data_IF_236470292413
#
_entry.id   IF_236470292413
#
_cell.length_a   1.000
_cell.length_b   1.000
_cell.length_c   1.000
_cell.angle_alpha   90.00
_cell.angle_beta   90.00
_cell.angle_gamma   90.00
#
_symmetry.space_group_name_H-M   'P 1'
#
loop_
_entity.id
_entity.type
_entity.pdbx_description
1 polymer ?
#
# COMPACT_ATOMS: atom_id res chain seq x y z
N UNK A 1 -15.33 -11.38 -12.92
CA UNK A 1 -16.64 -12.09 -11.66
C UNK A 1 -17.37 -11.09 -11.22
N UNK A 2 -18.74 -11.84 -11.54
CA UNK A 2 -20.19 -11.28 -11.11
C UNK A 2 -19.77 -10.47 -9.48
N UNK A 3 -20.22 -9.26 -9.39
CA UNK A 3 -20.47 -8.73 -8.23
C UNK A 3 -21.27 -9.27 -7.29
N UNK A 4 -22.19 -10.11 -7.12
CA UNK A 4 -22.89 -11.28 -6.22
C UNK A 4 -21.79 -12.28 -5.32
N UNK A 5 -20.75 -12.72 -6.54
CA UNK A 5 -19.80 -13.15 -5.87
C UNK A 5 -18.33 -12.57 -5.55
N UNK A 6 -18.03 -11.67 -5.90
CA UNK A 6 -16.84 -10.98 -5.45
C UNK A 6 -17.48 -9.87 -3.70
N UNK A 7 -18.42 -9.81 -3.78
CA UNK A 7 -18.95 -9.44 -2.06
C UNK A 7 -18.89 -10.53 -1.58
N UNK A 8 -18.89 -11.82 -1.37
CA UNK A 8 -18.83 -12.85 -0.31
C UNK A 8 -17.35 -12.89 0.23
N UNK A 9 -16.35 -13.20 -0.36
CA UNK A 9 -15.19 -12.80 0.10
C UNK A 9 -14.77 -10.92 0.52
N UNK A 10 -15.22 -10.14 0.15
CA UNK A 10 -14.95 -9.01 0.45
C UNK A 10 -15.34 -8.48 2.02
N UNK A 11 -16.74 -9.37 1.83
CA UNK A 11 -17.41 -8.94 3.15
C UNK A 11 -16.37 -10.04 4.31
N UNK A 12 -16.04 -11.15 4.45
CA UNK A 12 -15.75 -12.05 4.63
C UNK A 12 -14.15 -11.60 5.30
N UNK A 13 -13.54 -11.29 4.52
CA UNK A 13 -12.14 -10.44 4.65
C UNK A 13 -12.22 -9.12 5.66
N UNK A 14 -13.48 -8.43 5.28
CA UNK A 14 -13.41 -7.02 5.99
C UNK A 14 -13.69 -7.66 7.54
N UNK A 15 -14.61 -8.31 7.79
CA UNK A 15 -15.20 -8.83 8.97
C UNK A 15 -13.93 -9.44 9.94
N UNK A 16 -13.02 -10.33 9.12
CA UNK A 16 -12.03 -11.43 9.80
C UNK A 16 -11.02 -10.09 9.87
N UNK A 17 -10.56 -9.26 9.58
CA UNK A 17 -9.40 -8.00 9.37
C UNK A 17 -9.64 -7.48 10.49
N UNK A 18 -10.93 -6.89 10.41
CA UNK A 18 -11.24 -5.95 11.69
C UNK A 18 -11.69 -7.26 13.14
N UNK A 19 -11.67 -8.04 13.03
CA UNK A 19 -12.02 -9.37 14.20
C UNK A 19 -10.33 -9.19 14.60
N UNK A 20 -9.83 -9.73 13.93
CA UNK A 20 -8.03 -10.31 14.21
C UNK A 20 -7.60 -8.64 15.00
N UNK A 21 -7.52 -7.57 14.74
CA UNK A 21 -7.05 -6.72 14.90
C UNK A 21 -7.97 -6.07 15.92
N UNK A 22 -9.47 -6.29 16.45
CA UNK A 22 -9.52 -6.29 17.49
C UNK A 22 -9.30 -7.11 18.77
N UNK A 23 -9.27 -8.11 18.20
CA UNK A 23 -9.04 -9.71 19.75
C UNK A 23 -7.34 -9.20 19.42
N UNK A 24 -6.57 -8.87 19.17
CA UNK A 24 -4.89 -8.19 18.88
C UNK A 24 -5.07 -7.12 19.47
N UNK A 25 -5.72 -6.14 19.90
CA UNK A 25 -6.33 -4.85 20.24
C UNK A 25 -6.39 -5.78 22.36
N UNK A 26 -7.56 -6.00 22.44
CA UNK A 26 -8.06 -7.05 23.12
C UNK A 26 -7.03 -7.87 23.93
N UNK A 27 -5.85 -8.44 23.43
CA UNK A 27 -4.84 -9.39 23.59
C UNK A 27 -3.93 -8.37 24.41
N UNK A 28 -3.64 -7.50 24.56
CA UNK A 28 -3.07 -6.21 25.66
C UNK A 28 -2.65 -6.34 26.80
N UNK A 29 -3.97 -6.51 27.40
CA UNK A 29 -4.52 -7.02 28.81
C UNK A 29 -3.82 -8.36 29.22
N UNK A 30 -3.82 -9.21 28.32
CA UNK A 30 -3.22 -10.64 28.77
C UNK A 30 -1.62 -10.54 28.74
N UNK A 31 -0.93 -9.48 27.95
CA UNK A 31 0.04 -9.33 28.22
C UNK A 31 0.79 -8.83 29.47
N UNK A 32 -0.09 -7.95 30.33
CA UNK A 32 0.18 -7.15 31.32
C UNK A 32 0.56 -8.36 32.61
N UNK A 33 -0.02 -9.21 32.27
CA UNK A 33 -0.24 -10.92 33.23
C UNK A 33 1.88 -11.11 33.73
N UNK A 34 2.10 -11.08 34.69
CA UNK A 34 2.99 -11.88 35.03
C UNK A 34 3.28 -13.33 34.24
N UNK A 35 2.26 -14.38 34.63
CA UNK A 35 2.61 -15.57 33.66
C UNK A 35 2.80 -15.08 32.35
N UNK A 36 2.35 -14.34 31.14
CA UNK A 36 2.82 -14.00 29.92
C UNK A 36 4.80 -13.37 29.97
N UNK A 37 4.58 -12.74 30.78
CA UNK A 37 5.97 -12.44 31.10
C UNK A 37 6.79 -13.84 31.11
N UNK A 38 6.60 -14.42 32.12
CA UNK A 38 7.17 -15.51 32.44
C UNK A 38 7.33 -16.80 30.87
N UNK A 39 5.94 -16.73 30.33
CA UNK A 39 5.86 -18.09 29.28
C UNK A 39 7.06 -17.35 27.98
N UNK A 40 6.56 -16.18 27.58
CA UNK A 40 7.35 -15.44 25.90
C UNK A 40 8.67 -14.69 27.09
N UNK A 41 8.99 -14.39 27.67
CA UNK A 41 9.96 -13.43 28.48
C UNK A 41 9.39 -11.97 27.98
N UNK A 42 10.04 -11.07 28.84
CA UNK A 42 9.75 -9.81 29.27
C UNK A 42 9.64 -9.06 27.93
N UNK A 43 10.98 -8.84 27.41
CA UNK A 43 11.80 -8.26 25.68
C UNK A 43 10.41 -8.41 24.83
N UNK A 44 9.80 -9.54 24.54
CA UNK A 44 8.88 -10.17 23.63
C UNK A 44 7.13 -9.55 23.96
N UNK A 45 7.54 -9.65 25.40
CA UNK A 45 6.09 -8.79 25.75
C UNK A 45 5.88 -7.15 25.38
N UNK A 46 7.18 -6.75 25.52
CA UNK A 46 7.42 -5.25 25.59
C UNK A 46 7.27 -5.20 24.26
N UNK A 47 7.93 -6.11 23.36
CA UNK A 47 7.84 -5.96 21.87
C UNK A 47 6.23 -5.97 21.20
N UNK A 48 5.83 -7.04 21.85
CA UNK A 48 4.06 -7.49 21.48
C UNK A 48 3.49 -5.99 21.62
N UNK A 49 3.45 -5.74 23.28
CA UNK A 49 2.70 -4.45 23.49
C UNK A 49 3.17 -3.00 22.57
N UNK A 50 3.82 -2.97 22.15
CA UNK A 50 4.23 -1.88 21.66
C UNK A 50 3.71 -2.05 19.92
N UNK A 51 3.59 -2.96 19.84
CA UNK A 51 3.09 -3.61 18.13
C UNK A 51 1.25 -3.41 18.19
N UNK A 52 0.94 -4.11 19.45
CA UNK A 52 -0.57 -4.29 19.57
C UNK A 52 -1.20 -3.18 20.12
N UNK A 53 -0.52 -2.16 21.39
CA UNK A 53 -1.10 -0.95 22.09
C UNK A 53 -1.61 0.01 21.30
N UNK A 54 -1.18 0.09 19.86
CA UNK A 54 -2.40 1.27 18.52
C UNK A 54 -3.65 0.66 18.01
N UNK A 55 -3.92 -0.50 18.57
CA UNK A 55 -5.47 -1.42 18.37
C UNK A 55 -6.01 -1.56 20.03
N UNK A 56 -5.21 -1.42 20.95
CA UNK A 56 -5.72 -1.60 22.30
C UNK A 56 -7.37 -0.47 21.92
N UNK A 57 -8.22 -1.29 23.28
CA UNK A 57 -9.40 -0.29 23.12
C UNK A 57 -9.48 0.31 24.56
N UNK A 58 -8.36 -0.09 25.15
CA UNK A 58 -8.23 0.96 26.52
C UNK A 58 -7.26 2.10 26.52
N UNK A 59 -7.75 2.75 26.99
CA UNK A 59 -7.07 3.86 27.13
C UNK A 59 -6.13 3.94 27.96
N UNK A 60 -4.68 4.59 27.21
CA UNK A 60 -3.50 4.90 27.89
C UNK A 60 -3.66 5.04 29.73
N UNK A 61 -2.53 4.41 30.41
CA UNK A 61 -2.65 4.84 31.91
C UNK A 61 -2.88 6.17 32.37
N UNK A 62 -1.93 6.95 31.64
CA UNK A 62 -2.34 8.59 31.75
C UNK A 62 -3.46 8.98 31.76
N UNK A 63 -4.23 8.64 30.71
CA UNK A 63 -5.85 8.91 30.65
C UNK A 63 -6.95 8.47 31.64
N UNK A 64 -6.38 7.29 31.59
CA UNK A 64 -7.05 5.95 32.92
C UNK A 64 -7.13 7.40 34.25
N UNK A 65 -5.60 7.54 34.78
CA UNK A 65 -5.14 7.89 35.53
C UNK A 65 -5.65 9.86 35.80
N UNK A 66 -6.08 10.17 35.02
CA UNK A 66 -6.26 11.55 34.85
C UNK A 66 -5.32 12.69 35.02
N UNK A 67 -3.94 11.85 34.91
CA UNK A 67 -2.55 12.30 35.06
C UNK A 67 -1.47 13.42 33.98
N UNK A 68 -2.67 13.37 32.87
CA UNK A 68 -1.93 13.75 31.33
C UNK A 68 -2.22 15.30 31.17
N UNK A 69 -1.90 15.89 32.50
CA UNK A 69 -1.40 17.36 32.20
C UNK A 69 -2.63 18.41 31.69
N UNK A 70 -3.17 18.58 32.95
CA UNK A 70 -3.93 19.82 33.46
C UNK A 70 -5.05 19.42 34.23
N UNK A 71 -4.27 19.16 35.53
CA UNK A 71 -5.81 19.32 36.58
C UNK A 71 -6.69 19.71 36.77
N UNK A 72 -7.82 18.96 36.35
CA UNK A 72 -9.13 19.00 37.31
C UNK A 72 -10.39 17.44 37.45
N UNK A 73 -10.82 17.97 37.94
CA UNK A 73 -11.48 16.96 38.32
C UNK A 73 -12.46 16.20 37.93
N UNK A 74 -12.58 14.72 37.46
CA UNK A 74 -13.55 14.28 37.40
C UNK A 74 -14.70 13.93 35.94
N UNK A 75 -14.76 15.75 35.69
CA UNK A 75 -16.02 15.33 34.49
C UNK A 75 -15.02 15.42 33.19
N UNK A 76 -14.31 16.48 33.27
CA UNK A 76 -13.22 16.12 32.05
C UNK A 76 -12.48 15.33 31.27
N UNK A 77 -12.19 14.30 32.33
CA UNK A 77 -11.88 13.20 32.40
C UNK A 77 -12.68 11.93 31.33
N UNK A 78 -13.73 12.06 31.68
CA UNK A 78 -15.00 11.44 31.02
C UNK A 78 -14.96 11.76 29.75
N UNK A 79 -15.04 13.05 29.59
CA UNK A 79 -15.38 13.67 27.59
C UNK A 79 -13.75 13.04 27.17
N UNK A 80 -12.80 13.11 27.53
CA UNK A 80 -11.33 12.87 27.10
C UNK A 80 -11.33 11.01 26.71
N UNK A 81 -12.11 10.55 28.01
CA UNK A 81 -12.41 9.02 27.77
C UNK A 81 -13.60 8.65 26.57
N UNK A 82 -14.95 9.46 26.51
CA UNK A 82 -15.74 9.51 25.50
C UNK A 82 -14.89 9.85 23.85
N UNK A 83 -13.88 10.66 23.82
CA UNK A 83 -13.47 10.87 22.53
C UNK A 83 -12.13 9.79 22.37
N UNK A 84 -11.78 9.26 22.96
CA UNK A 84 -10.93 7.66 22.68
C UNK A 84 -11.71 6.78 22.44
N UNK A 85 -12.89 6.07 23.05
CA UNK A 85 -13.51 5.29 22.67
C UNK A 85 -14.28 5.62 21.60
N UNK A 86 -14.60 7.08 20.97
CA UNK A 86 -15.07 6.93 19.34
C UNK A 86 -14.07 7.22 18.65
N UNK A 87 -13.01 7.38 18.68
CA UNK A 87 -11.60 6.96 18.20
C UNK A 87 -11.39 6.12 17.37
N UNK A 88 -12.06 4.92 18.53
CA UNK A 88 -11.60 4.01 18.72
C UNK A 88 -12.54 2.82 17.90
N UNK A 89 -13.96 3.83 17.69
CA UNK A 89 -15.05 2.75 16.92
C UNK A 89 -14.73 3.06 15.42
N UNK A 90 -14.54 4.62 15.35
CA UNK A 90 -14.03 5.44 13.97
C UNK A 90 -12.99 4.45 13.09
N UNK A 91 -12.10 4.21 13.88
CA UNK A 91 -10.68 3.16 13.63
C UNK A 91 -11.32 1.90 13.08
N UNK A 92 -12.22 0.50 13.65
CA UNK A 92 -12.57 -0.14 13.39
C UNK A 92 -13.84 0.10 12.06
N UNK A 93 -14.37 1.24 12.16
CA UNK A 93 -15.34 1.29 11.47
C UNK A 93 -14.86 1.61 9.96
N UNK A 94 -14.22 2.30 10.09
CA UNK A 94 -13.11 3.08 8.66
C UNK A 94 -12.25 1.84 8.14
N UNK A 95 -11.79 0.83 8.58
CA UNK A 95 -11.29 -0.55 8.14
C UNK A 95 -11.80 -1.35 8.12
N UNK A 96 -12.53 -1.81 7.79
CA UNK A 96 -13.66 -2.23 7.15
C UNK A 96 -14.47 -1.78 6.15
N UNK A 97 -14.70 -0.26 5.76
CA UNK A 97 -15.23 0.63 5.06
C UNK A 97 -14.57 1.13 4.07
N UNK A 98 -13.02 0.72 4.17
CA UNK A 98 -11.51 1.04 3.22
C UNK A 98 -11.16 -0.39 2.86
N UNK A 99 -11.64 -1.15 3.75
CA UNK A 99 -11.05 -3.11 3.22
C UNK A 99 -11.99 -3.36 2.10
N UNK A 100 -13.11 -3.06 2.36
CA UNK A 100 -14.10 -4.23 1.60
C UNK A 100 -14.21 -3.69 0.11
N UNK A 101 -14.23 -2.23 -0.04
CA UNK A 101 -14.96 -1.56 -1.66
C UNK A 101 -13.18 -1.95 -2.22
N UNK A 102 -12.01 -2.32 -1.66
CA UNK A 102 -10.62 -1.92 -2.37
C UNK A 102 -10.48 -3.89 -2.56
N UNK A 103 -10.69 -4.34 -1.86
CA UNK A 103 -11.15 -5.89 -1.93
C UNK A 103 -12.25 -6.45 -3.19
N UNK A 104 -13.47 -5.80 -3.08
CA UNK A 104 -14.24 -5.84 -3.81
C UNK A 104 -13.84 -5.97 -5.11
N UNK A 105 -13.11 -4.37 -5.01
CA UNK A 105 -12.62 -3.84 -6.43
C UNK A 105 -11.68 -5.17 -6.88
N UNK A 106 -10.48 -5.10 -6.15
CA UNK A 106 -9.37 -6.33 -6.63
C UNK A 106 -9.67 -7.64 -6.84
N UNK A 107 -10.63 -8.41 -5.89
CA UNK A 107 -11.20 -9.88 -6.00
C UNK A 107 -12.29 -10.00 -7.43
N UNK A 108 -13.30 -8.72 -8.02
CA UNK A 108 -13.60 -8.46 -9.20
C UNK A 108 -12.87 -8.35 -10.35
N UNK A 109 -11.79 -7.58 -10.29
CA UNK A 109 -11.11 -7.22 -11.35
C UNK A 109 -9.92 -8.35 -11.87
N UNK A 110 -9.45 -8.91 -10.34
CA UNK A 110 -8.41 -10.04 -10.57
C UNK A 110 -8.85 -11.28 -9.98
N UNK A 111 -10.11 -12.17 -10.86
CA UNK A 111 -10.54 -13.45 -9.95
C UNK A 111 -9.46 -14.31 -9.40
N UNK A 112 -9.81 -14.72 -8.98
CA UNK A 112 -8.16 -16.03 -8.35
C UNK A 112 -8.63 -17.17 -8.82
N UNK A 113 -8.28 -17.12 -10.07
CA UNK A 113 -8.76 -18.11 -10.86
C UNK A 113 -7.51 -18.98 -12.13
N UNK A 114 -6.74 -19.73 -11.96
CA UNK A 114 -5.40 -20.39 -12.62
C UNK A 114 -4.48 -19.54 -11.83
N UNK A 115 -3.45 -19.18 -12.54
CA UNK A 115 -1.89 -18.57 -12.15
C UNK A 115 -2.88 -17.13 -11.12
N UNK A 116 -3.55 -16.57 -11.17
CA UNK A 116 -3.87 -15.26 -10.95
C UNK A 116 -3.64 -15.45 -9.04
N UNK A 117 -3.77 -16.57 -8.69
CA UNK A 117 -4.15 -16.79 -7.03
C UNK A 117 -3.27 -15.63 -6.19
N UNK A 118 -2.00 -15.85 -6.67
CA UNK A 118 -0.92 -15.43 -5.76
C UNK A 118 -0.80 -13.90 -6.23
N UNK A 119 -1.17 -13.42 -7.52
CA UNK A 119 -1.63 -11.82 -7.90
C UNK A 119 -2.77 -11.68 -6.98
N UNK A 120 -3.59 -12.16 -6.59
CA UNK A 120 -4.93 -11.78 -5.95
C UNK A 120 -4.42 -11.70 -4.92
N UNK A 121 -3.73 -12.49 -4.06
CA UNK A 121 -3.56 -12.69 -2.41
C UNK A 121 -2.49 -11.17 -2.15
N UNK A 122 -1.70 -11.19 -3.29
CA UNK A 122 -0.26 -10.04 -2.51
C UNK A 122 -1.24 -8.56 -2.82
N UNK A 123 -2.31 -8.61 -3.96
CA UNK A 123 -2.95 -7.49 -4.08
C UNK A 123 -4.02 -7.14 -2.81
N UNK A 124 -4.55 -7.88 -2.41
CA UNK A 124 -5.43 -7.83 -1.44
C UNK A 124 -4.60 -7.62 0.04
N UNK A 125 -3.58 -8.61 -0.12
CA UNK A 125 -2.49 -8.20 1.53
C UNK A 125 -2.17 -6.61 1.41
N UNK A 126 -1.35 -5.99 0.53
CA UNK A 126 -1.17 -4.92 0.10
C UNK A 126 -2.46 -3.44 0.77
N UNK A 127 -3.65 -4.28 -0.10
CA UNK A 127 -4.56 -3.27 0.36
C UNK A 127 -5.28 -3.55 1.66
N UNK A 128 -4.66 -4.55 2.02
CA UNK A 128 -5.22 -4.50 3.80
C UNK A 128 -4.56 -3.75 4.43
N UNK A 129 -2.97 -3.75 4.49
CA UNK A 129 -1.97 -2.05 4.86
C UNK A 129 -2.60 -1.88 4.95
N UNK A 130 -3.02 -1.12 3.42
CA UNK A 130 -3.41 0.56 3.02
C UNK A 130 -4.50 0.96 3.81
N UNK A 131 -5.77 -0.13 3.93
CA UNK A 131 -7.06 0.10 4.86
C UNK A 131 -6.07 0.20 6.45
N UNK A 132 -5.35 -0.37 7.12
CA UNK A 132 -5.18 -0.22 8.33
C UNK A 132 -4.75 1.32 8.45
N UNK A 133 -3.60 1.68 7.58
CA UNK A 133 -3.16 3.10 7.75
C UNK A 133 -4.05 4.24 7.21
N UNK A 134 -5.21 3.89 6.57
CA UNK A 134 -6.50 4.99 6.27
C UNK A 134 -6.97 4.82 7.57
N UNK A 135 -7.58 3.67 8.40
CA UNK A 135 -8.18 3.28 9.49
C UNK A 135 -7.11 4.43 10.89
N UNK A 136 -6.05 4.28 10.80
CA UNK A 136 -5.33 4.87 11.60
C UNK A 136 -5.40 6.40 11.36
N UNK A 137 -4.96 6.97 9.98
CA UNK A 137 -5.29 8.36 9.87
C UNK A 137 -6.62 9.01 10.38
N UNK A 138 -7.89 8.51 9.71
CA UNK A 138 -9.06 9.04 10.15
C UNK A 138 -9.58 9.22 11.07
N UNK A 139 -8.79 8.22 12.09
CA UNK A 139 -9.25 8.22 13.76
C UNK A 139 -8.65 9.03 14.53
N UNK A 140 -7.58 9.17 14.19
CA UNK A 140 -6.17 10.10 15.14
C UNK A 140 -6.53 11.46 15.13
N UNK A 141 -7.62 12.39 14.60
CA UNK A 141 -7.79 13.50 15.00
C UNK A 141 -8.97 13.11 16.66
N UNK A 142 -9.52 12.27 16.57
CA UNK A 142 -9.98 11.97 18.31
C UNK A 142 -9.25 11.52 19.11
N UNK A 143 -8.29 10.78 18.79
CA UNK A 143 -7.23 10.56 19.58
C UNK A 143 -6.52 11.27 20.09
N UNK A 144 -6.08 12.32 19.03
CA UNK A 144 -5.27 13.30 19.43
C UNK A 144 -6.03 14.06 20.31
N UNK A 145 -7.16 14.71 20.27
CA UNK A 145 -8.02 15.57 21.00
C UNK A 145 -8.35 14.54 22.16
N UNK A 146 -8.31 13.26 22.16
CA UNK A 146 -8.63 12.44 23.60
C UNK A 146 -7.35 12.92 24.51
N UNK A 147 -6.10 12.72 24.15
CA UNK A 147 -4.70 13.28 24.75
C UNK A 147 -4.36 14.13 25.41
N UNK A 148 -5.42 14.92 25.18
CA UNK A 148 -5.82 16.70 26.05
C UNK A 148 -4.22 17.54 25.09
N UNK A 149 -3.49 17.42 24.45
CA UNK A 149 -2.45 17.98 23.75
C UNK A 149 -3.60 19.06 22.71
N UNK A 150 -3.64 20.19 23.71
CA UNK A 150 -4.22 21.52 22.79
C UNK A 150 -3.08 21.87 21.18
N UNK A 151 -3.69 22.21 20.22
CA UNK A 151 -3.67 23.19 19.19
C UNK A 151 -2.09 23.62 18.92
N UNK A 152 -1.21 23.19 19.04
CA UNK A 152 0.56 23.68 18.58
C UNK A 152 0.75 22.53 17.44
N UNK A 153 0.39 21.60 17.47
CA UNK A 153 1.26 20.45 16.26
C UNK A 153 0.78 19.10 15.80
N UNK A 154 -0.44 19.55 15.45
CA UNK A 154 -2.12 18.28 14.96
C UNK A 154 -1.47 18.12 13.98
N UNK A 155 -0.87 18.55 13.13
CA UNK A 155 -0.49 17.31 11.31
C UNK A 155 0.57 16.89 11.89
N UNK A 156 1.39 16.91 12.55
CA UNK A 156 3.04 16.91 12.43
C UNK A 156 2.51 15.03 13.65
N UNK A 157 1.42 15.42 14.68
CA UNK A 157 0.63 14.29 15.23
C UNK A 157 0.17 13.18 14.39
N UNK A 158 -0.32 13.48 13.41
CA UNK A 158 -0.96 12.96 12.68
C UNK A 158 0.08 11.96 11.62
N UNK A 159 0.67 12.36 11.35
CA UNK A 159 2.00 12.15 10.33
C UNK A 159 2.60 10.84 11.43
N UNK A 160 2.81 10.67 12.85
CA UNK A 160 3.53 9.92 13.33
C UNK A 160 2.43 8.76 14.08
N UNK A 161 1.13 8.76 13.90
CA UNK A 161 -0.22 8.12 13.88
C UNK A 161 0.00 7.23 12.29
N UNK A 162 -0.29 8.22 11.73
CA UNK A 162 -0.36 6.69 10.46
C UNK A 162 1.17 6.16 10.79
N UNK A 163 1.96 6.02 11.06
CA UNK A 163 3.05 5.29 10.63
C UNK A 163 3.25 4.28 12.18
N UNK A 164 2.44 4.63 13.39
CA UNK A 164 2.27 3.81 14.45
C UNK A 164 1.21 2.14 13.95
N UNK A 165 1.54 1.27 14.72
CA UNK A 165 0.90 0.13 14.18
C UNK A 165 0.58 -0.71 13.23
N UNK A 166 1.96 -0.53 12.28
CA UNK A 166 1.42 -1.35 10.66
C UNK A 166 1.79 -2.54 10.87
N UNK A 167 2.64 -2.88 11.97
CA UNK A 167 3.43 -4.30 12.23
C UNK A 167 2.35 -5.33 12.21
N UNK A 168 1.55 -5.00 12.93
CA UNK A 168 0.22 -6.00 13.12
C UNK A 168 -0.87 -5.91 11.98
N UNK A 169 -1.05 -5.18 11.66
CA UNK A 169 -1.94 -4.68 10.31
C UNK A 169 -0.82 -5.62 8.92
N UNK A 170 0.35 -5.83 8.59
CA UNK A 170 1.01 -6.08 7.54
C UNK A 170 0.80 -7.47 7.89
N UNK A 171 0.64 -8.12 9.31
CA UNK A 171 0.64 -9.80 9.39
C UNK A 171 -1.12 -9.84 9.10
N UNK A 172 -2.19 -9.12 9.82
CA UNK A 172 -3.60 -9.20 10.43
C UNK A 172 -4.00 -9.45 8.70
N UNK A 173 -3.58 -8.48 8.01
CA UNK A 173 -3.99 -8.13 6.49
C UNK A 173 -3.23 -9.41 5.49
N UNK A 174 -2.22 -9.92 5.99
CA UNK A 174 -2.03 -11.12 5.50
C UNK A 174 -2.63 -12.97 5.29
N UNK A 175 -2.89 -12.80 6.65
CA UNK A 175 -4.65 -14.28 7.41
C UNK A 175 -5.41 -13.74 6.69
N UNK A 176 -6.12 -12.25 6.89
CA UNK A 176 -6.87 -11.77 5.89
C UNK A 176 -7.12 -11.93 4.52
N UNK A 177 -6.01 -12.08 3.86
CA UNK A 177 -5.76 -11.89 2.15
C UNK A 177 -5.80 -13.58 1.95
N UNK A 178 -5.56 -14.29 2.80
CA UNK A 178 -5.08 -16.02 2.16
C UNK A 178 -7.04 -16.06 2.46
N UNK A 179 -7.77 -16.16 3.74
CA UNK A 179 -9.14 -15.96 3.79
C UNK A 179 -9.74 -15.54 2.16
N UNK A 180 -9.51 -14.74 2.18
CA UNK A 180 -10.50 -13.67 1.39
C UNK A 180 -10.31 -14.16 0.08
N UNK A 181 -8.99 -14.77 -0.39
CA UNK A 181 -8.87 -15.18 -1.96
C UNK A 181 -9.24 -16.88 -1.87
N UNK A 182 -9.08 -17.47 -1.24
CA UNK A 182 -9.79 -18.57 -0.27
C UNK A 182 -10.96 -19.20 -1.02
N UNK A 183 -11.74 -18.00 -0.09
CA UNK A 183 -13.29 -18.22 -0.08
C UNK A 183 -13.42 -17.53 -2.05
N UNK A 184 -12.79 -16.42 -2.55
CA UNK A 184 -12.86 -15.84 -3.73
C UNK A 184 -12.29 -17.32 -4.78
N UNK A 185 -11.95 -18.20 -4.68
CA UNK A 185 -11.20 -18.95 -5.12
C UNK A 185 -12.46 -20.22 -5.61
N UNK A 186 -12.95 -20.35 -4.18
CA UNK A 186 -14.05 -21.67 -3.82
C UNK A 186 -15.44 -21.14 -4.37
N UNK A 187 -15.96 -19.46 -4.62
CA UNK A 187 -17.16 -18.53 -5.56
C UNK A 187 -16.72 -18.33 -6.49
N UNK A 188 -15.36 -18.80 -7.07
CA UNK A 188 -14.75 -18.53 -8.48
C UNK A 188 -14.89 -19.93 -9.09
N UNK A 189 -15.50 -20.89 -8.54
CA UNK A 189 -15.62 -22.49 -9.54
C UNK A 189 -16.65 -22.49 -10.42
N UNK A 190 -16.31 -22.78 -11.83
CA UNK A 190 -17.27 -22.86 -12.40
C UNK A 190 -17.57 -21.52 -13.31
N UNK A 191 -16.70 -20.39 -13.10
CA UNK A 191 -16.65 -19.27 -13.50
C UNK A 191 -15.16 -19.31 -14.96
N UNK A 192 -16.30 -19.38 -16.45
CA UNK A 192 -15.57 -20.00 -17.56
C UNK A 192 -14.02 -19.48 -17.84
N UNK A 193 -13.62 -19.75 -18.74
CA UNK A 193 -12.02 -19.24 -18.99
C UNK A 193 -12.28 -17.26 -19.32
N UNK A 194 -11.25 -16.76 -18.59
CA UNK A 194 -11.24 -15.24 -18.59
C UNK A 194 -10.41 -14.45 -19.49
N UNK A 195 -11.53 -13.48 -20.91
CA UNK A 195 -10.66 -13.56 -21.73
C UNK A 195 -9.37 -12.20 -20.87
N UNK A 196 -8.16 -12.81 -22.05
CA UNK A 196 -6.77 -12.16 -21.73
C UNK A 196 -6.77 -10.96 -22.72
N UNK A 197 -6.90 -9.59 -21.96
CA UNK A 197 -6.85 -8.66 -23.16
C UNK A 197 -5.55 -8.36 -24.24
N UNK A 198 -5.08 -8.57 -25.48
CA UNK A 198 -4.34 -8.31 -25.86
C UNK A 198 -3.95 -7.25 -26.11
N UNK A 199 -2.97 -6.98 -25.31
CA UNK A 199 -2.22 -5.61 -25.75
C UNK A 199 -0.74 -5.61 -25.91
N UNK A 200 -0.67 -4.60 -26.95
CA UNK A 200 0.75 -4.75 -27.37
C UNK A 200 2.07 -4.28 -26.50
N UNK A 201 2.94 -5.46 -26.91
CA UNK A 201 4.31 -5.44 -25.58
C UNK A 201 4.79 -4.11 -25.34
N UNK A 202 4.80 -3.45 -26.19
CA UNK A 202 5.70 -1.74 -26.54
C UNK A 202 5.02 -0.75 -25.77
N UNK A 203 3.25 -0.86 -26.13
CA UNK A 203 2.80 0.53 -25.12
C UNK A 203 2.90 0.08 -23.70
N UNK A 204 2.95 -1.33 -23.26
CA UNK A 204 2.40 -1.95 -22.01
C UNK A 204 3.91 -1.52 -21.22
N UNK A 205 5.10 -1.89 -21.67
CA UNK A 205 6.35 -1.60 -21.42
C UNK A 205 6.68 0.36 -20.83
N UNK A 206 6.44 0.71 -22.38
CA UNK A 206 6.16 2.45 -22.24
C UNK A 206 5.37 2.78 -21.12
N UNK A 207 4.59 2.22 -20.63
CA UNK A 207 3.74 2.51 -19.45
C UNK A 207 3.74 2.13 -18.23
N UNK A 208 4.81 1.06 -18.29
CA UNK A 208 5.07 0.25 -17.34
C UNK A 208 6.47 1.24 -16.31
N UNK A 209 7.34 1.97 -17.34
CA UNK A 209 8.51 2.43 -17.56
C UNK A 209 8.23 3.81 -17.15
N UNK A 210 7.19 4.82 -17.44
CA UNK A 210 6.56 6.11 -17.16
C UNK A 210 6.18 6.01 -15.75
N UNK A 211 5.49 5.13 -15.42
CA UNK A 211 5.05 4.69 -13.96
C UNK A 211 6.24 4.58 -12.80
N UNK A 212 7.16 3.51 -13.39
CA UNK A 212 8.45 3.52 -11.97
C UNK A 212 9.40 4.80 -12.19
N UNK A 213 9.45 5.30 -13.33
CA UNK A 213 10.07 6.69 -13.35
C UNK A 213 9.65 7.51 -12.09
N UNK A 214 7.91 7.53 -12.00
CA UNK A 214 7.89 8.71 -10.73
C UNK A 214 8.13 8.02 -9.64
N UNK A 215 8.04 6.43 -9.52
CA UNK A 215 8.13 6.14 -8.06
C UNK A 215 10.00 6.37 -7.76
N UNK A 216 10.39 6.21 -8.58
CA UNK A 216 12.31 5.98 -9.16
C UNK A 216 13.01 7.66 -8.67
N UNK A 217 12.22 8.34 -9.30
CA UNK A 217 12.30 10.07 -8.87
C UNK A 217 11.98 9.72 -7.28
N UNK A 218 11.14 9.53 -7.14
CA UNK A 218 10.68 9.79 -5.49
C UNK A 218 12.15 9.27 -4.39
N UNK A 219 12.20 8.48 -5.13
CA UNK A 219 12.84 6.93 -3.76
C UNK A 219 14.18 7.98 -4.40
N UNK A 220 14.67 8.23 -5.39
CA UNK A 220 16.15 9.02 -5.57
C UNK A 220 16.22 10.06 -4.90
N UNK A 221 15.16 11.51 -5.48
CA UNK A 221 15.15 12.59 -4.30
C UNK A 221 14.83 12.69 -2.70
N UNK A 222 14.19 11.89 -2.27
CA UNK A 222 13.48 11.83 -0.85
C UNK A 222 14.84 10.97 -0.24
N UNK A 223 15.66 10.18 -0.84
CA UNK A 223 17.10 9.73 -0.42
C UNK A 223 18.30 10.05 -0.51
N UNK A 224 18.01 11.38 -1.05
CA UNK A 224 19.53 12.02 -1.19
C UNK A 224 19.60 12.91 0.07
N UNK A 225 20.39 12.67 0.81
CA UNK A 225 21.23 13.64 1.93
C UNK A 225 21.03 15.40 1.94
N UNK A 226 21.47 15.62 0.91
CA UNK A 226 20.91 17.38 0.45
C UNK A 226 19.95 17.88 0.66
N UNK A 227 18.84 16.95 0.17
CA UNK A 227 17.07 17.17 0.06
C UNK A 227 16.66 16.77 1.27
N UNK A 228 16.95 16.06 1.89
CA UNK A 228 16.20 15.58 3.31
C UNK A 228 17.24 17.00 4.07
N UNK A 229 18.23 16.75 4.12
CA UNK A 229 18.89 18.11 5.08
C UNK A 229 18.20 19.77 4.62
N UNK A 230 18.16 19.60 3.48
CA UNK A 230 17.46 21.11 2.91
C UNK A 230 15.66 21.16 3.06
N UNK A 231 15.46 20.12 3.12
CA UNK A 231 14.14 19.70 3.31
C UNK A 231 13.51 20.04 4.97
N UNK A 232 14.56 19.66 5.80
CA UNK A 232 14.83 19.77 7.33
C UNK A 232 15.27 21.06 7.93
N UNK A 233 15.99 21.64 6.67
CA UNK A 233 16.56 23.41 7.04
C UNK A 233 15.34 23.94 6.57
N UNK A 234 14.39 24.16 5.71
CA UNK A 234 13.74 25.34 5.20
C UNK A 234 12.63 25.43 6.43
N UNK A 235 12.73 26.94 6.79
CA UNK A 235 12.38 27.57 7.90
C UNK A 235 10.72 27.85 7.20
N UNK A 236 9.46 26.72 7.92
CA UNK A 236 8.49 26.81 7.58
C UNK A 236 7.40 28.01 8.43
N UNK A 237 8.36 28.18 9.75
CA UNK A 237 7.93 28.70 11.16
C UNK A 237 7.01 30.16 10.58
N UNK A 238 5.73 30.41 10.85
CA UNK A 238 5.30 31.33 11.23
C UNK A 238 4.51 31.81 9.40
N UNK A 239 4.40 30.94 8.71
CA UNK A 239 3.10 31.34 7.34
C UNK A 239 1.91 30.59 7.71
N UNK A 240 1.36 30.98 7.11
CA UNK A 240 -0.05 29.99 6.83
C UNK A 240 0.06 28.71 6.04
N UNK A 241 1.10 28.55 6.06
CA UNK A 241 1.68 26.85 5.11
C UNK A 241 2.32 26.62 5.77
N UNK A 242 2.58 26.88 7.14
CA UNK A 242 3.70 26.11 8.29
C UNK A 242 3.32 24.45 8.33
N UNK A 243 2.32 24.58 8.91
CA UNK A 243 1.66 23.25 9.47
C UNK A 243 1.72 21.97 8.40
N UNK A 244 0.86 22.35 7.06
CA UNK A 244 1.15 21.26 6.03
C UNK A 244 2.02 21.40 5.69
N UNK A 245 3.10 21.82 5.53
CA UNK A 245 4.55 21.90 4.93
C UNK A 245 5.64 20.81 6.05
N UNK A 246 5.10 21.00 7.27
CA UNK A 246 5.36 19.75 8.17
C UNK A 246 5.36 18.55 8.50
N UNK A 247 3.71 18.33 7.58
CA UNK A 247 3.11 17.33 7.22
C UNK A 247 4.05 16.53 6.39
N UNK A 248 4.03 17.63 5.26
CA UNK A 248 4.72 17.28 3.96
C UNK A 248 5.84 16.41 4.20
N UNK A 249 6.88 17.21 4.98
CA UNK A 249 7.92 16.79 5.39
C UNK A 249 8.15 15.65 6.30
N UNK A 250 7.13 15.31 7.20
CA UNK A 250 7.04 14.30 7.96
C UNK A 250 6.50 12.90 7.04
N UNK A 251 5.50 12.84 5.86
CA UNK A 251 5.30 12.63 5.21
C UNK A 251 6.57 11.76 4.47
N UNK A 252 7.17 12.53 3.77
CA UNK A 252 8.68 12.28 2.76
C UNK A 252 9.70 12.16 3.95
N UNK A 253 9.71 12.17 5.07
CA UNK A 253 10.89 11.69 6.34
C UNK A 253 10.43 9.98 6.93
N UNK A 254 8.90 10.17 7.18
CA UNK A 254 8.33 8.72 7.28
C UNK A 254 8.47 8.22 6.45
N UNK A 255 8.13 8.91 5.25
CA UNK A 255 8.33 7.87 3.56
C UNK A 255 9.28 7.64 3.23
N UNK A 256 10.11 6.84 3.91
CA UNK A 256 11.40 7.07 4.12
C UNK A 256 12.42 5.32 3.32
N UNK A 257 12.80 5.28 2.14
CA UNK A 257 12.42 3.78 1.81
C UNK A 257 13.91 3.50 2.01
N UNK A 258 14.98 3.95 2.57
CA UNK A 258 16.23 3.18 3.14
C UNK A 258 16.81 4.29 4.39
N UNK A 259 17.87 3.77 5.53
CA UNK A 259 18.40 4.74 6.20
C UNK A 259 20.09 4.98 5.60
N UNK A 260 20.28 6.75 5.74
CA UNK A 260 21.69 6.69 5.84
C UNK A 260 22.64 5.48 5.94
N UNK A 261 23.71 4.73 5.19
CA UNK A 261 24.40 3.87 5.89
C UNK A 261 25.64 5.34 5.31
N UNK A 262 26.02 5.22 6.96
CA UNK A 262 27.49 5.64 6.31
C UNK A 262 28.28 4.44 7.18
N UNK A 263 28.71 3.43 5.92
CA UNK A 263 29.19 2.38 5.74
C UNK A 263 30.26 2.38 4.36
N UNK A 264 31.00 1.20 4.27
CA UNK A 264 31.75 0.51 3.41
C UNK A 264 30.90 0.18 1.75
N UNK A 265 31.67 0.77 0.74
CA UNK A 265 30.68 0.89 -0.32
C UNK A 265 30.02 -0.28 -0.77
N UNK A 266 30.57 -1.40 -0.52
CA UNK A 266 29.98 -2.77 -0.29
C UNK A 266 28.33 -3.02 0.54
N UNK A 267 28.87 -2.63 1.55
CA UNK A 267 27.19 -2.50 2.35
C UNK A 267 26.27 -1.38 1.54
N UNK A 268 26.61 -0.65 1.50
CA UNK A 268 25.82 0.74 0.43
C UNK A 268 24.99 0.09 -0.48
N UNK A 269 26.03 -0.49 -1.10
CA UNK A 269 25.78 -1.56 -2.31
C UNK A 269 24.37 -2.32 -2.39
N UNK A 270 24.72 -2.98 -1.05
CA UNK A 270 23.66 -3.98 -0.81
C UNK A 270 22.21 -3.29 -0.24
N UNK A 271 22.10 -2.33 0.46
CA UNK A 271 20.90 -1.18 1.23
C UNK A 271 20.58 -0.93 -0.39
N UNK A 272 21.11 -0.64 -1.24
CA UNK A 272 20.61 -0.01 -2.84
C UNK A 272 20.00 -0.97 -3.34
N UNK A 273 20.85 -2.01 -3.69
CA UNK A 273 19.69 -3.17 -4.37
C UNK A 273 18.42 -3.58 -3.61
N UNK A 274 18.08 -3.16 -2.51
CA UNK A 274 16.38 -2.72 -1.78
C UNK A 274 15.68 -1.85 -2.97
N UNK A 275 16.42 -1.14 -2.80
CA UNK A 275 15.68 0.15 -3.71
C UNK A 275 15.34 -0.56 -5.45
N UNK A 276 16.50 -0.94 -5.98
CA UNK A 276 16.34 -1.36 -7.40
C UNK A 276 15.42 -2.78 -7.43
N UNK A 277 15.39 -3.82 -6.17
CA UNK A 277 14.28 -4.61 -6.07
C UNK A 277 12.94 -4.18 -6.13
N UNK A 278 12.73 -2.86 -5.16
CA UNK A 278 10.93 -2.40 -5.40
C UNK A 278 11.15 -1.57 -7.32
N UNK A 279 12.02 -1.09 -7.36
CA UNK A 279 11.74 -0.87 -8.57
C UNK A 279 11.22 -1.81 -9.45
N UNK A 280 12.11 -2.83 -10.10
CA UNK A 280 12.24 -4.05 -10.36
C UNK A 280 10.51 -5.29 -10.59
N UNK A 281 10.20 -4.79 -8.82
CA UNK A 281 8.88 -5.22 -8.24
C UNK A 281 7.71 -4.55 -8.73
N UNK A 282 8.00 -3.02 -8.61
CA UNK A 282 6.84 -2.27 -9.58
C UNK A 282 6.55 -1.92 -11.60
N UNK A 283 7.70 -2.12 -11.73
CA UNK A 283 7.70 -2.46 -13.13
C UNK A 283 7.08 -3.20 -13.59
N UNK A 284 7.57 -4.67 -12.93
CA UNK A 284 7.29 -5.65 -13.30
C UNK A 284 5.62 -6.38 -13.41
N UNK A 285 4.92 -5.53 -12.07
CA UNK A 285 3.41 -6.19 -12.01
C UNK A 285 2.75 -4.64 -13.16
N UNK A 286 3.11 -3.10 -13.09
CA UNK A 286 2.67 -2.25 -13.85
C UNK A 286 2.61 -2.98 -15.36
N UNK A 287 3.36 -3.92 -15.56
CA UNK A 287 3.96 -4.17 -17.19
C UNK A 287 2.79 -5.69 -17.31
N UNK A 288 2.37 -5.95 -16.02
CA UNK A 288 1.83 -7.69 -15.91
C UNK A 288 -0.03 -6.64 -15.59
N UNK A 289 0.22 -5.80 -15.25
CA UNK A 289 -1.09 -5.17 -14.89
C UNK A 289 -2.63 -5.10 -16.10
N UNK A 290 -2.03 -4.56 -16.95
CA UNK A 290 -2.95 -4.15 -18.42
C UNK A 290 -3.40 -5.65 -18.86
N UNK A 291 -2.42 -7.00 -18.64
CA UNK A 291 -3.09 -8.25 -19.23
C UNK A 291 -3.64 -9.18 -18.17
N UNK A 292 -3.50 -8.78 -16.89
CA UNK A 292 -4.03 -9.50 -15.64
C UNK A 292 -5.41 -8.78 -15.44
N UNK A 293 -5.58 -7.77 -15.40
CA UNK A 293 -7.15 -6.96 -15.02
C UNK A 293 -8.13 -7.42 -16.35
N UNK A 294 -9.14 -7.37 -16.38
CA UNK A 294 -10.23 -7.74 -16.80
C UNK A 294 -10.79 -6.66 -17.44
N UNK A 295 -10.44 -5.73 -17.10
CA UNK A 295 -10.75 -4.18 -17.60
C UNK A 295 -9.20 -3.31 -16.93
N UNK A 296 -9.07 -2.56 -18.12
CA UNK A 296 -7.77 -1.43 -17.73
C UNK A 296 -8.58 -0.26 -17.19
N UNK A 297 -9.07 -0.10 -16.52
CA UNK A 297 -9.74 0.94 -15.61
C UNK A 297 -8.81 1.94 -14.87
N UNK A 298 -8.66 3.29 -14.83
CA UNK A 298 -7.96 4.42 -14.35
C UNK A 298 -8.12 3.98 -12.73
N UNK A 299 -8.79 3.59 -12.33
CA UNK A 299 -8.88 3.48 -10.63
C UNK A 299 -8.27 1.92 -10.43
N UNK A 300 -8.64 0.91 -11.40
CA UNK A 300 -8.30 -0.34 -11.04
C UNK A 300 -6.77 -0.40 -11.27
N UNK A 301 -5.95 0.41 -12.03
CA UNK A 301 -4.41 0.71 -12.28
C UNK A 301 -3.63 1.03 -11.57
N UNK A 302 -4.74 2.54 -11.21
CA UNK A 302 -4.10 3.34 -9.63
C UNK A 302 -4.18 1.94 -8.49
N UNK A 303 -5.39 1.41 -7.72
CA UNK A 303 -5.42 0.84 -6.79
C UNK A 303 -4.07 -0.96 -7.05
N UNK A 304 -4.19 -1.13 -8.21
CA UNK A 304 -3.25 -2.02 -8.65
C UNK A 304 -1.50 -1.86 -8.62
N UNK A 305 -1.39 -0.34 -9.10
CA UNK A 305 0.22 0.45 -8.88
C UNK A 305 0.26 0.78 -7.31
N UNK A 306 -0.46 1.44 -6.62
CA UNK A 306 -0.70 1.02 -5.22
C UNK A 306 -0.14 -0.29 -4.43
N UNK A 307 -1.00 -1.20 -4.75
CA UNK A 307 -0.17 -2.64 -4.09
C UNK A 307 0.58 -3.22 -4.74
N UNK A 308 1.37 -2.37 -6.06
CA UNK A 308 2.38 -2.93 -6.70
C UNK A 308 3.33 -2.11 -5.53
N UNK A 309 3.48 -0.89 -5.23
CA UNK A 309 4.70 -0.59 -4.65
C UNK A 309 4.52 -0.79 -3.08
N UNK A 310 3.42 -1.09 -2.63
CA UNK A 310 3.46 -1.40 -1.06
C UNK A 310 4.17 -3.04 -0.86
N UNK A 311 3.80 -3.69 -2.21
CA UNK A 311 4.68 -5.66 -2.34
C UNK A 311 5.94 -5.13 -2.04
N UNK A 312 6.78 -3.97 -3.66
CA UNK A 312 7.78 -3.21 -3.22
C UNK A 312 8.34 -3.05 -1.93
N UNK A 313 8.03 -2.31 -1.42
CA UNK A 313 8.32 -1.75 0.02
C UNK A 313 8.75 -2.95 1.25
N UNK A 314 7.42 -3.89 1.10
CA UNK A 314 7.38 -4.78 1.81
C UNK A 314 8.89 -5.42 1.83
N UNK A 315 9.05 -6.42 0.27
CA UNK A 315 10.37 -6.84 -0.24
C UNK A 315 11.50 -6.15 0.00
N UNK A 316 11.43 -4.53 -0.10
CA UNK A 316 12.57 -3.81 -0.01
C UNK A 316 12.95 -4.04 1.94
N UNK A 317 11.88 -4.32 2.75
CA UNK A 317 11.95 -4.22 3.97
C UNK A 317 12.75 -5.36 4.47
N UNK A 318 11.86 -6.62 4.17
CA UNK A 318 12.60 -7.77 4.22
C UNK A 318 14.19 -8.05 3.67
N UNK A 319 14.57 -7.72 2.75
CA UNK A 319 15.95 -7.45 1.92
C UNK A 319 16.10 -6.68 2.93
N UNK A 320 16.32 -5.75 3.61
CA UNK A 320 17.28 -4.63 4.55
C UNK A 320 17.45 -5.46 5.73
N UNK A 321 16.32 -6.33 6.16
CA UNK A 321 16.42 -6.90 7.23
C UNK A 321 17.44 -8.03 7.57
N UNK A 322 17.47 -8.80 5.99
CA UNK A 322 18.21 -9.48 5.79
C UNK A 322 19.75 -9.33 5.91
N UNK A 323 19.82 -8.17 5.20
CA UNK A 323 21.73 -7.56 4.83
C UNK A 323 21.43 -7.01 6.38
N UNK A 324 20.88 -6.70 7.61
CA UNK A 324 21.35 -6.41 8.90
C UNK A 324 21.64 -7.57 9.84
N UNK A 325 20.90 -8.74 9.06
CA UNK A 325 21.01 -10.02 9.94
C UNK A 325 22.52 -10.41 9.90
N UNK A 326 23.31 -10.46 8.96
CA UNK A 326 24.11 -10.52 8.40
C UNK A 326 24.79 -10.22 9.19
N UNK A 327 25.18 -8.91 9.21
CA UNK A 327 26.01 -7.99 9.83
C UNK A 327 26.16 -7.89 11.48
N UNK A 328 24.99 -7.58 11.91
CA UNK A 328 24.95 -7.76 13.55
C UNK A 328 24.06 -8.91 13.79
N UNK A 329 23.38 -9.77 13.39
CA UNK A 329 23.33 -10.96 14.06
C UNK A 329 21.64 -11.21 13.55
N UNK A 330 21.24 -12.60 13.48
CA UNK A 330 19.53 -12.62 13.26
C UNK A 330 19.27 -11.77 15.09
N UNK A 331 19.15 -11.89 15.64
CA UNK A 331 18.76 -10.68 16.85
C UNK A 331 18.70 -9.33 16.39
N UNK A 332 19.38 -8.66 15.82
CA UNK A 332 18.96 -7.31 14.85
C UNK A 332 18.58 -6.95 13.89
N UNK A 333 18.64 -8.02 12.85
CA UNK A 333 17.92 -7.89 11.70
C UNK A 333 16.45 -8.40 12.16
N UNK A 334 16.19 -9.55 13.39
CA UNK A 334 14.76 -9.26 13.61
C UNK A 334 13.68 -8.12 14.17
N UNK A 335 14.79 -7.06 14.91
CA UNK A 335 14.62 -6.16 15.71
C UNK A 335 14.02 -4.92 14.46
N UNK A 336 15.43 -4.82 13.40
CA UNK A 336 15.15 -3.66 12.44
C UNK A 336 13.77 -4.35 11.49
N UNK A 337 13.91 -5.69 10.80
CA UNK A 337 12.25 -6.31 10.33
C UNK A 337 11.14 -5.62 11.09
N UNK A 338 10.61 -5.92 12.58
CA UNK A 338 9.66 -5.56 12.98
C UNK A 338 9.74 -4.34 13.64
N UNK A 339 10.56 -3.34 13.47
CA UNK A 339 10.50 -2.01 13.43
C UNK A 339 10.08 -1.12 12.68
N UNK A 340 10.80 -2.08 11.06
CA UNK A 340 10.04 -1.12 9.73
C UNK A 340 9.16 -1.31 9.24
N UNK A 341 8.69 -2.67 9.29
CA UNK A 341 7.24 -3.53 8.50
C UNK A 341 5.94 -2.46 8.61
N UNK A 342 5.58 -2.06 7.71
CA UNK A 342 4.86 -0.83 7.40
C UNK A 342 5.09 0.53 7.23
N UNK A 343 6.62 0.53 7.66
CA UNK A 343 6.77 1.83 7.85
C UNK A 343 6.87 2.76 6.00
N UNK A 344 6.32 3.54 5.68
CA UNK A 344 6.42 4.43 4.17
C UNK A 344 4.82 3.67 3.44
N UNK A 345 4.18 3.01 3.84
CA UNK A 345 2.98 2.95 3.56
C UNK A 345 2.41 4.09 2.80
N UNK A 346 2.05 5.20 3.65
CA UNK A 346 1.49 6.64 3.32
C UNK A 346 2.42 6.95 1.70
N UNK A 347 3.49 7.06 1.74
CA UNK A 347 4.57 7.24 0.14
C UNK A 347 4.34 6.50 -0.69
N UNK A 348 4.13 4.77 -0.34
CA UNK A 348 3.59 3.88 -1.27
C UNK A 348 1.87 4.34 -2.07
N UNK A 349 0.91 4.74 -0.83
CA UNK A 349 -0.20 5.35 -1.69
C UNK A 349 0.02 6.67 -2.25
N UNK A 350 1.12 7.10 -2.13
CA UNK A 350 0.92 8.73 -2.89
C UNK A 350 1.52 7.95 -4.02
N UNK A 351 2.84 7.55 -4.08
CA UNK A 351 3.55 7.60 -5.52
C UNK A 351 3.08 6.63 -6.41
N UNK A 352 2.20 5.49 -5.80
CA UNK A 352 1.47 4.39 -6.21
C UNK A 352 0.75 4.88 -6.96
N UNK A 353 -0.43 5.80 -6.41
CA UNK A 353 -1.60 6.48 -7.37
C UNK A 353 -0.86 7.06 -8.45
N UNK A 354 0.22 8.03 -8.03
CA UNK A 354 0.64 8.81 -9.37
C UNK A 354 1.15 7.85 -10.42
N UNK A 355 1.83 6.57 -10.01
CA UNK A 355 2.56 6.06 -11.13
C UNK A 355 1.40 5.59 -11.68
N UNK A 356 0.37 4.83 -11.15
CA UNK A 356 -0.39 4.19 -12.11
C UNK A 356 -1.65 5.25 -12.82
N UNK A 357 -1.61 6.31 -12.21
CA UNK A 357 -2.36 7.20 -13.40
C UNK A 357 -1.43 7.46 -14.46
N UNK A 358 -0.49 7.90 -14.35
CA UNK A 358 0.73 8.27 -15.45
C UNK A 358 0.82 7.01 -16.57
N UNK A 359 0.93 5.47 -15.69
CA UNK A 359 0.59 4.11 -16.71
C UNK A 359 -0.37 4.17 -17.16
N UNK A 360 -1.59 4.62 -16.90
CA UNK A 360 -2.76 5.01 -17.80
C UNK A 360 -2.98 5.83 -18.64
N UNK A 361 -2.47 7.14 -18.46
CA UNK A 361 -2.36 8.19 -19.67
C UNK A 361 -1.69 7.79 -20.06
N UNK A 362 -0.32 7.18 -20.02
CA UNK A 362 0.75 6.74 -21.22
C UNK A 362 -0.13 5.54 -21.78
N UNK A 363 -0.55 4.42 -21.24
CA UNK A 363 -1.29 3.51 -22.11
C UNK A 363 -2.55 4.11 -22.96
N UNK A 364 -3.00 4.75 -22.72
CA UNK A 364 -4.03 5.55 -23.80
C UNK A 364 -3.41 6.52 -24.60
N UNK A 365 -2.20 7.54 -24.53
CA UNK A 365 -1.82 8.12 -25.23
C UNK A 365 -0.78 7.13 -26.50
N UNK A 366 -0.50 5.80 -26.12
CA UNK A 366 0.29 5.12 -27.30
C UNK A 366 -0.41 4.48 -27.70
N UNK A 367 -1.78 3.50 -27.20
CA UNK A 367 -3.01 2.72 -27.65
C UNK A 367 -3.56 3.12 -28.63
N UNK A 368 -3.56 4.59 -28.49
CA UNK A 368 -4.48 5.27 -29.71
C UNK A 368 -3.91 5.59 -30.64
N UNK A 369 -2.74 5.36 -30.90
CA UNK A 369 -1.91 5.12 -32.75
C UNK A 369 -2.09 4.43 -33.46
N UNK A 370 -2.97 3.96 -33.83
CA UNK A 370 -3.24 2.99 -35.39
C UNK A 370 -1.62 3.31 -36.02
N UNK A 371 -0.78 1.82 -35.80
CA UNK A 371 0.18 1.96 -36.32
C UNK A 371 -0.58 2.29 -37.89
N UNK A 372 0.40 3.22 -38.48
CA UNK A 372 0.15 3.75 -39.82
C UNK A 372 0.43 1.87 -40.54
N UNK A 373 -0.73 1.04 -40.86
CA UNK A 373 -0.47 0.42 -41.79
C UNK A 373 0.24 0.73 -43.01
N UNK A 374 1.40 0.63 -43.11
CA UNK A 374 1.62 0.40 -44.83
C UNK A 374 1.01 0.05 -45.73
N UNK A 375 0.37 1.29 -46.44
CA UNK A 375 -0.71 0.71 -47.38
C UNK A 375 -0.03 -0.39 -48.24
N UNK A 376 -0.80 -1.33 -48.42
CA UNK A 376 0.48 -2.59 -49.55
C UNK A 376 0.66 -1.84 -50.53
N UNK A 377 1.47 -2.56 -51.19
CA UNK A 377 1.84 -1.28 -52.48
C UNK A 377 0.72 -1.66 -53.84
N UNK A 378 0.34 -0.26 -54.31
CA UNK A 378 -0.69 -0.72 -55.19
C UNK A 378 -0.46 -1.67 -55.82
N UNK A 379 -1.09 -2.67 -56.47
CA UNK A 379 -0.41 -3.70 -57.19
C UNK A 379 -0.73 -2.50 -58.98
N UNK A 380 0.03 -3.01 -59.45
CA UNK A 380 -0.03 -2.22 -61.21
C UNK A 380 -1.40 -3.22 -61.68
N UNK A 381 -2.30 -2.41 -61.53
CA UNK A 381 -3.41 -2.85 -62.90
C UNK A 381 -2.86 -3.35 -64.06
N UNK A 382 -2.55 -4.44 -64.19
CA UNK A 382 -2.40 -5.39 -65.41
C UNK A 382 -3.77 -5.48 -66.41
N UNK A 383 -3.71 -4.07 -67.19
CA UNK A 383 -5.05 -4.24 -68.00
C UNK A 383 -4.70 -5.29 -69.01
N UNK A 384 -5.61 -6.31 -69.02
CA UNK A 384 -5.50 -7.58 -70.27
C UNK A 384 -5.98 -6.81 -72.00
N UNK A 385 -5.71 -7.33 -72.56
CA UNK A 385 -5.35 -6.69 -73.90
C UNK A 385 -6.71 -7.05 -74.72
N UNK A 386 -7.44 -5.84 -74.87
CA UNK A 386 -8.21 -5.72 -75.62
C UNK A 386 -8.18 -6.62 -77.16
N UNK A 387 -8.53 -7.23 -77.32
CA UNK A 387 -8.78 -8.33 -78.62
C UNK A 387 -9.92 -7.49 -79.16
N UNK A 388 -9.93 -7.08 -80.52
CA UNK A 388 -10.87 -7.05 -81.92
C UNK A 388 -9.97 -7.63 -83.03
N UNK A 389 -10.66 -7.85 -83.64
CA UNK A 389 -12.04 -8.21 -84.39
C UNK A 389 -11.89 -9.25 -84.79
N UNK A 390 -13.29 -9.81 -84.87
CA UNK A 390 -14.07 -10.99 -86.02
C UNK A 390 -15.72 -10.52 -87.06
N UNK A 391 -15.39 -9.84 -87.86
CA UNK A 391 -16.40 -9.51 -88.75
C UNK A 391 -17.65 -10.40 -88.53
N UNK A 392 -18.93 -10.12 -88.94
CA UNK A 392 -20.06 -11.34 -89.38
C UNK A 392 -20.48 -11.69 -90.81
N UNK A 393 -20.68 -13.03 -90.82
CA UNK A 393 -21.04 -13.69 -92.32
C UNK A 393 -22.03 -14.55 -91.98
N UNK A 394 -23.02 -14.50 -92.12
CA UNK A 394 -24.63 -15.66 -92.01
C UNK A 394 -25.74 -15.27 -91.33
#
# INVERSE_FOLDING_TARGET
MTYRRAVIPALVGGVLLTALLWWAGASVEALHLQGATDALGGRMVADLQYWLSPWAYDPPEALRLGSGGLGDTGVDGARYLSLHETGMQVRFAALFVFFVPGALLLVRRLPPVNRRAVVTLLAVWAWGTVAGMLATTVSAPWLIASSGRGSYRGLPQLASMMSSGQQITVVAALVTAAVTVLVAWVTAKGAGPLPLGVVPARSARLAATAGTVVVAVSSVVLSYHRVAASLQTVPLSGRLLSEPGDLLRKLLLLGYWAPPTDGAFGHWLLYRLGDVLLLAVVWWVLRLLPVLLTRATVPATAVGAVCATVVGLLVNQVWQSAVTSADSGTRWGWQHLTGALGGGVPAALLWGLLAGVTATVTLRLTGGRPETAEAPPAEPVTTPPTALPSEPAG
#
